data_IF_345837819689
#
_entry.id   IF_345837819689
#
_cell.length_a   1.000
_cell.length_b   1.000
_cell.length_c   1.000
_cell.angle_alpha   90.00
_cell.angle_beta   90.00
_cell.angle_gamma   90.00
#
_symmetry.space_group_name_H-M   'P 1'
#
loop_
_entity.id
_entity.type
_entity.pdbx_description
1 polymer ?
#
# COMPACT_ATOMS: atom_id res chain seq x y z
N UNK A 1 -0.84 69.63 -14.35
CA UNK A 1 -1.72 70.38 -13.85
C UNK A 1 -1.81 70.28 -12.44
N UNK A 2 -1.17 70.46 -11.68
CA UNK A 2 -1.09 71.80 -10.75
C UNK A 2 -2.24 71.70 -9.68
N UNK A 3 -1.76 71.47 -8.37
CA UNK A 3 -1.53 72.36 -7.45
C UNK A 3 -1.63 71.74 -5.89
N UNK A 4 -0.81 71.78 -5.65
CA UNK A 4 0.50 72.11 -4.41
C UNK A 4 -0.62 72.79 -2.81
N UNK A 5 -0.08 72.37 -2.08
CA UNK A 5 0.16 72.93 -0.63
C UNK A 5 -1.16 73.37 0.30
N UNK A 6 -1.05 73.72 1.42
CA UNK A 6 -0.15 74.79 2.28
C UNK A 6 -0.36 73.65 3.79
N UNK A 7 0.18 73.27 4.81
CA UNK A 7 1.18 73.56 5.57
C UNK A 7 0.27 74.71 6.92
N UNK A 8 0.56 74.39 7.93
CA UNK A 8 1.24 75.77 9.09
C UNK A 8 -0.09 74.86 10.40
N UNK A 9 1.15 74.70 11.11
CA UNK A 9 1.59 75.09 12.12
C UNK A 9 0.99 75.28 13.39
N UNK A 10 1.75 75.14 14.84
CA UNK A 10 1.68 75.65 15.81
C UNK A 10 0.35 75.41 17.08
N UNK A 11 1.03 74.74 18.51
CA UNK A 11 1.84 75.68 19.09
C UNK A 11 1.90 74.76 20.16
N UNK A 12 3.08 74.56 21.03
CA UNK A 12 3.81 74.60 22.24
C UNK A 12 3.23 74.49 23.44
N UNK A 13 3.25 74.07 24.93
CA UNK A 13 3.09 74.57 25.86
C UNK A 13 3.55 73.20 26.94
N UNK A 14 4.66 72.68 27.16
CA UNK A 14 5.52 73.18 27.97
C UNK A 14 5.25 72.91 29.97
N UNK A 15 6.10 72.42 30.66
CA UNK A 15 6.44 72.90 31.98
C UNK A 15 5.43 71.70 33.02
N UNK A 16 6.35 70.97 33.70
CA UNK A 16 7.24 70.52 34.37
C UNK A 16 7.22 69.15 35.13
N UNK A 17 8.18 68.43 35.42
CA UNK A 17 9.13 68.34 36.56
C UNK A 17 8.00 68.20 38.06
N UNK A 18 7.82 66.99 38.71
CA UNK A 18 8.85 67.28 39.69
C UNK A 18 9.35 65.37 39.66
N UNK A 19 10.32 65.25 40.41
CA UNK A 19 11.27 64.27 41.30
C UNK A 19 10.32 63.41 42.37
N UNK A 20 10.75 61.94 42.07
CA UNK A 20 9.69 61.15 42.95
C UNK A 20 10.55 59.65 42.73
N UNK A 21 11.66 59.56 43.64
CA UNK A 21 12.40 58.23 43.67
C UNK A 21 11.60 57.45 45.19
N UNK A 22 11.72 56.19 44.51
CA UNK A 22 12.36 55.00 45.38
C UNK A 22 11.81 53.60 44.65
N UNK A 23 12.53 53.03 44.29
CA UNK A 23 12.97 51.55 44.94
C UNK A 23 12.58 50.43 45.13
N UNK A 24 13.38 49.56 44.10
CA UNK A 24 12.68 47.61 44.46
C UNK A 24 11.40 47.10 44.45
N UNK A 25 11.02 46.62 43.70
CA UNK A 25 10.30 45.22 44.11
C UNK A 25 10.77 44.65 42.81
N UNK A 26 11.74 43.63 42.72
CA UNK A 26 12.18 42.45 41.98
C UNK A 26 11.39 41.56 42.44
N UNK A 27 10.37 41.42 41.63
CA UNK A 27 9.20 40.07 41.42
C UNK A 27 9.55 39.34 40.52
N UNK A 28 10.13 38.36 40.41
CA UNK A 28 10.17 37.49 39.55
C UNK A 28 8.73 36.70 38.90
N UNK A 29 9.02 37.44 37.69
CA UNK A 29 7.18 37.51 36.94
C UNK A 29 7.75 36.37 35.84
N UNK A 30 6.93 35.45 36.36
CA UNK A 30 6.92 33.99 35.11
C UNK A 30 5.90 34.85 33.98
N UNK A 31 6.45 34.40 32.84
CA UNK A 31 6.24 35.42 31.85
C UNK A 31 4.09 34.07 31.71
N UNK A 32 3.35 34.96 32.37
CA UNK A 32 2.00 34.71 31.89
C UNK A 32 1.68 34.75 30.68
N UNK A 33 1.63 33.40 29.95
CA UNK A 33 1.18 33.74 28.46
C UNK A 33 -0.29 33.96 28.42
N UNK A 34 -0.41 34.86 27.74
CA UNK A 34 -1.60 35.65 27.40
C UNK A 34 -2.72 34.81 27.18
N UNK A 35 -3.97 34.98 27.42
CA UNK A 35 -4.94 34.23 27.14
C UNK A 35 -5.25 33.84 25.55
N UNK A 36 -4.94 34.85 24.66
CA UNK A 36 -4.52 34.44 23.33
C UNK A 36 -3.68 33.51 22.84
N UNK A 37 -2.18 33.79 23.36
CA UNK A 37 -1.40 32.93 22.90
C UNK A 37 -1.76 31.03 23.59
N UNK A 38 -2.43 31.06 24.36
CA UNK A 38 -2.97 29.40 24.84
C UNK A 38 -3.95 29.13 23.59
N UNK A 39 -4.99 29.95 23.44
CA UNK A 39 -6.26 29.34 22.56
C UNK A 39 -5.09 29.18 20.96
N UNK A 40 -4.19 29.86 20.57
CA UNK A 40 -3.55 29.66 19.33
C UNK A 40 -2.66 28.33 19.29
N UNK A 41 -2.35 27.98 20.83
CA UNK A 41 -1.96 26.65 20.54
C UNK A 41 -2.28 25.64 20.82
N UNK A 42 -4.26 25.43 21.70
CA UNK A 42 -4.88 25.02 21.80
C UNK A 42 -5.33 24.55 19.83
N UNK A 43 -5.35 25.42 19.23
CA UNK A 43 -5.98 25.83 18.06
C UNK A 43 -5.06 24.90 17.02
N UNK A 44 -3.76 25.23 17.42
CA UNK A 44 -2.56 24.66 16.26
C UNK A 44 -2.48 22.88 16.66
N UNK A 45 -2.58 22.45 17.92
CA UNK A 45 -2.50 21.16 18.40
C UNK A 45 -3.77 20.49 17.91
N UNK A 46 -5.12 20.70 17.77
CA UNK A 46 -5.92 20.37 17.36
C UNK A 46 -6.26 20.24 15.97
N UNK A 47 -5.80 20.93 15.33
CA UNK A 47 -5.33 21.03 13.77
C UNK A 47 -4.05 19.77 13.06
N UNK A 48 -3.36 19.98 13.80
CA UNK A 48 -2.28 18.71 13.93
C UNK A 48 -2.95 17.14 14.58
N UNK A 49 -3.79 17.23 15.48
CA UNK A 49 -4.39 15.60 15.74
C UNK A 49 -5.14 15.76 14.71
N UNK A 50 -6.32 16.36 13.97
CA UNK A 50 -6.72 16.28 12.88
C UNK A 50 -5.66 16.13 11.72
N UNK A 51 -5.12 17.06 11.09
CA UNK A 51 -4.11 16.38 10.54
C UNK A 51 -3.45 14.97 10.37
N UNK A 52 -3.02 14.47 11.50
CA UNK A 52 -2.41 13.38 12.08
C UNK A 52 -3.38 11.76 12.32
N UNK A 53 -4.79 12.30 12.12
CA UNK A 53 -5.72 11.19 12.24
C UNK A 53 -6.15 10.98 10.96
N UNK A 54 -6.43 11.88 10.00
CA UNK A 54 -6.30 12.37 8.44
C UNK A 54 -5.41 11.30 7.54
N UNK A 55 -4.42 11.60 8.35
CA UNK A 55 -3.24 10.68 7.45
C UNK A 55 -3.13 9.32 8.21
N UNK A 56 -3.27 9.17 9.31
CA UNK A 56 -3.07 7.90 10.03
C UNK A 56 -4.46 6.63 8.80
N UNK A 57 -5.29 7.56 8.93
CA UNK A 57 -6.23 6.94 7.78
C UNK A 57 -6.79 6.30 6.64
N UNK A 58 -5.34 7.47 6.11
CA UNK A 58 -5.33 7.06 4.47
C UNK A 58 -4.04 5.81 4.47
N UNK A 59 -3.04 6.24 5.31
CA UNK A 59 -2.15 5.24 5.76
C UNK A 59 -2.66 3.83 5.84
N UNK A 60 -3.67 3.67 6.64
CA UNK A 60 -4.50 2.17 7.36
C UNK A 60 -5.25 2.09 5.97
N UNK A 61 -6.58 2.43 4.87
CA UNK A 61 -6.60 2.17 3.84
C UNK A 61 -5.93 1.63 2.53
N UNK A 62 -5.22 2.58 2.57
CA UNK A 62 -4.01 2.42 1.91
C UNK A 62 -3.15 0.77 2.26
N UNK A 63 -2.86 0.56 3.46
CA UNK A 63 -1.90 -0.40 3.75
C UNK A 63 -2.97 -1.79 3.86
N UNK A 64 -4.21 -1.74 4.42
CA UNK A 64 -5.25 -2.99 3.89
C UNK A 64 -5.79 -3.11 2.34
N UNK A 65 -5.47 -2.30 1.57
CA UNK A 65 -5.93 -2.24 0.09
C UNK A 65 -4.34 -2.77 -0.83
N UNK A 66 -3.72 -2.53 -0.56
CA UNK A 66 -2.26 -3.27 -0.61
C UNK A 66 -2.03 -4.64 -0.38
N UNK A 67 -2.16 -4.52 1.28
CA UNK A 67 -2.31 -6.54 1.57
C UNK A 67 -3.69 -7.11 1.27
N UNK A 68 -4.78 -6.74 0.25
CA UNK A 68 -5.76 -7.65 -0.24
C UNK A 68 -5.07 -7.73 -1.34
N UNK A 69 -5.25 -7.18 -1.97
CA UNK A 69 -4.28 -7.46 -3.63
C UNK A 69 -3.31 -7.69 -3.96
N UNK A 70 -1.70 -7.75 -3.18
CA UNK A 70 -0.53 -8.63 -3.12
C UNK A 70 -0.95 -10.18 -3.62
N UNK A 71 -0.43 -10.42 -5.13
CA UNK A 71 -0.49 -11.51 -5.62
C UNK A 71 0.22 -12.66 -4.79
N UNK A 72 -0.58 -14.10 -4.41
CA UNK A 72 0.89 -14.51 -4.11
C UNK A 72 1.20 -15.33 -5.15
N UNK A 73 2.99 -15.19 -5.54
CA UNK A 73 3.46 -15.92 -6.01
C UNK A 73 3.94 -17.47 -5.35
N UNK A 74 3.74 -17.91 -6.62
CA UNK A 74 3.83 -19.68 -6.66
C UNK A 74 4.79 -20.27 -7.27
N UNK A 75 5.14 -21.27 -7.63
CA UNK A 75 6.16 -22.03 -8.50
C UNK A 75 5.67 -23.63 -9.08
N UNK A 76 5.46 -23.35 -9.79
CA UNK A 76 4.71 -24.84 -10.62
C UNK A 76 5.88 -25.49 -11.87
N UNK A 77 6.28 -26.44 -11.32
CA UNK A 77 7.38 -27.60 -12.46
C UNK A 77 6.28 -28.08 -13.41
N UNK A 78 6.39 -27.35 -14.75
CA UNK A 78 5.53 -27.59 -16.13
C UNK A 78 6.40 -29.08 -16.54
N UNK A 79 7.82 -28.85 -16.22
CA UNK A 79 8.68 -29.86 -17.06
C UNK A 79 8.32 -31.20 -16.30
N UNK A 80 8.49 -31.55 -15.12
CA UNK A 80 8.15 -33.02 -13.84
C UNK A 80 6.72 -33.21 -13.96
N UNK A 81 5.68 -32.20 -14.96
CA UNK A 81 4.66 -32.52 -14.87
C UNK A 81 4.36 -33.36 -16.32
N UNK A 82 5.02 -32.62 -17.24
CA UNK A 82 5.10 -33.32 -19.00
C UNK A 82 5.44 -34.46 -18.96
N UNK A 83 6.48 -35.21 -18.23
CA UNK A 83 7.60 -36.31 -17.66
C UNK A 83 6.52 -37.05 -17.49
N UNK A 84 6.09 -37.18 -16.29
CA UNK A 84 5.01 -37.80 -15.94
C UNK A 84 4.08 -38.28 -16.70
N UNK A 85 3.59 -37.19 -17.14
CA UNK A 85 2.77 -37.88 -18.43
C UNK A 85 2.87 -38.00 -19.57
N UNK A 86 3.97 -38.10 -20.14
CA UNK A 86 4.38 -39.39 -21.35
C UNK A 86 4.97 -40.15 -20.66
N UNK A 87 5.65 -40.48 -19.58
CA UNK A 87 5.75 -41.65 -19.23
C UNK A 87 4.43 -42.49 -18.74
N UNK A 88 3.20 -42.14 -18.51
CA UNK A 88 1.85 -42.87 -18.21
C UNK A 88 1.93 -43.06 -19.63
N UNK A 89 1.50 -42.40 -20.77
CA UNK A 89 1.40 -42.22 -21.70
C UNK A 89 1.71 -43.49 -22.72
N UNK A 90 3.09 -43.38 -22.39
CA UNK A 90 3.84 -44.23 -22.81
C UNK A 90 3.80 -45.83 -22.72
N UNK A 91 3.51 -45.91 -21.00
CA UNK A 91 3.07 -47.25 -20.61
C UNK A 91 1.53 -47.67 -21.47
N UNK A 92 0.70 -46.62 -21.99
CA UNK A 92 -0.54 -47.43 -22.06
C UNK A 92 -0.18 -48.31 -23.46
N UNK A 93 1.01 -47.74 -24.62
CA UNK A 93 0.83 -48.11 -25.72
C UNK A 93 -0.24 -47.91 -26.37
N UNK A 94 -0.50 -46.79 -26.41
CA UNK A 94 -1.84 -45.77 -27.40
C UNK A 94 -1.48 -45.84 -28.68
N UNK A 95 -2.50 -45.65 -29.83
CA UNK A 95 -2.54 -45.47 -31.27
C UNK A 95 -2.68 -43.87 -31.40
N UNK A 96 -1.34 -43.44 -32.49
CA UNK A 96 -1.43 -42.30 -32.80
C UNK A 96 -2.13 -41.22 -32.22
N UNK A 97 -3.66 -41.64 -33.02
CA UNK A 97 -5.05 -40.80 -32.64
C UNK A 97 -5.43 -40.59 -31.39
N UNK A 98 -5.15 -41.87 -30.70
CA UNK A 98 -5.19 -41.77 -28.86
C UNK A 98 -4.36 -40.96 -28.23
N UNK A 99 -3.58 -40.71 -28.64
CA UNK A 99 -1.79 -40.46 -28.57
C UNK A 99 -2.36 -38.33 -28.22
N UNK A 100 -2.76 -38.37 -29.70
CA UNK A 100 -3.09 -36.71 -30.10
C UNK A 100 -4.39 -36.43 -29.40
N UNK A 101 -5.54 -37.15 -29.24
CA UNK A 101 -6.63 -36.74 -28.46
C UNK A 101 -6.12 -36.30 -26.77
N UNK A 102 -5.39 -37.37 -26.44
CA UNK A 102 -5.21 -37.84 -24.97
C UNK A 102 -4.10 -36.20 -24.17
N UNK A 103 -3.15 -35.65 -25.37
CA UNK A 103 -2.51 -34.67 -25.00
C UNK A 103 -3.29 -33.30 -25.30
N UNK A 104 -4.15 -33.41 -26.00
CA UNK A 104 -5.50 -32.08 -26.50
C UNK A 104 -6.23 -32.30 -24.92
N UNK A 105 -6.77 -33.45 -24.57
CA UNK A 105 -7.19 -33.33 -23.43
C UNK A 105 -6.06 -32.80 -22.07
N UNK A 106 -5.07 -33.46 -22.07
CA UNK A 106 -4.05 -32.84 -21.09
C UNK A 106 -3.92 -31.12 -21.12
N UNK A 107 -3.43 -30.93 -22.03
CA UNK A 107 -3.17 -29.26 -22.39
C UNK A 107 -4.54 -28.50 -21.77
N UNK A 108 -5.79 -29.09 -22.34
CA UNK A 108 -6.75 -28.21 -21.96
C UNK A 108 -6.87 -28.07 -20.45
N UNK A 109 -6.75 -29.16 -19.65
CA UNK A 109 -7.11 -29.75 -18.10
C UNK A 109 -5.54 -29.21 -17.52
N UNK A 110 -4.44 -29.37 -18.00
CA UNK A 110 -3.32 -28.42 -17.70
C UNK A 110 -3.71 -26.54 -17.66
N UNK A 111 -4.16 -25.96 -18.34
CA UNK A 111 -4.25 -24.81 -18.61
C UNK A 111 -5.52 -24.42 -17.72
N UNK A 112 -6.76 -24.91 -17.84
CA UNK A 112 -7.82 -25.14 -17.09
C UNK A 112 -7.61 -25.09 -15.58
N UNK A 113 -6.44 -25.88 -14.65
CA UNK A 113 -6.21 -26.05 -13.89
C UNK A 113 -5.75 -24.75 -13.30
N UNK A 114 -4.28 -24.44 -14.43
CA UNK A 114 -3.46 -23.05 -13.93
C UNK A 114 -4.36 -22.02 -13.65
N UNK A 115 -4.90 -21.77 -14.78
CA UNK A 115 -6.46 -20.74 -14.70
C UNK A 115 -6.82 -20.69 -13.39
N UNK A 116 -7.95 -21.28 -13.15
CA UNK A 116 -8.87 -22.07 -11.73
C UNK A 116 -7.92 -21.53 -10.60
N UNK A 117 -6.77 -21.93 -10.62
CA UNK A 117 -5.67 -21.57 -9.60
C UNK A 117 -5.83 -20.42 -9.71
N UNK A 118 -4.87 -19.51 -10.22
CA UNK A 118 -4.76 -18.10 -10.02
C UNK A 118 -5.68 -17.09 -9.88
N UNK A 119 -6.93 -17.80 -10.43
CA UNK A 119 -8.53 -17.23 -9.51
C UNK A 119 -8.86 -17.39 -8.75
N UNK A 120 -8.63 -18.46 -8.22
CA UNK A 120 -8.83 -18.67 -6.90
C UNK A 120 -7.94 -17.97 -5.83
N UNK A 121 -7.16 -18.15 -5.95
CA UNK A 121 -5.85 -17.64 -5.34
C UNK A 121 -5.15 -16.25 -5.21
N UNK A 122 -5.53 -15.46 -6.48
CA UNK A 122 -5.12 -14.71 -7.18
C UNK A 122 -3.46 -14.60 -7.09
N UNK A 123 -3.43 -15.65 -7.15
CA UNK A 123 -1.97 -16.07 -7.51
C UNK A 123 -1.01 -15.83 -8.69
N UNK A 124 0.41 -15.41 -8.61
CA UNK A 124 1.08 -15.10 -10.02
C UNK A 124 1.81 -16.57 -9.96
N UNK A 125 1.73 -17.52 -10.94
CA UNK A 125 2.35 -18.98 -11.27
C UNK A 125 3.37 -18.60 -11.82
N UNK A 126 4.55 -19.00 -11.59
CA UNK A 126 6.01 -19.04 -11.77
C UNK A 126 6.88 -20.13 -12.01
N UNK A 127 7.10 -20.34 -13.35
CA UNK A 127 7.85 -21.94 -13.86
C UNK A 127 8.90 -21.78 -12.85
N UNK A 128 9.08 -23.38 -12.16
CA UNK A 128 10.28 -23.47 -11.33
C UNK A 128 11.53 -23.22 -11.26
N UNK A 129 11.86 -23.12 -12.71
CA UNK A 129 13.66 -22.69 -13.49
C UNK A 129 13.73 -21.74 -13.13
N UNK A 130 12.47 -20.33 -13.23
CA UNK A 130 12.69 -19.29 -13.45
C UNK A 130 12.79 -18.66 -11.78
N UNK A 131 12.28 -19.53 -10.68
CA UNK A 131 12.63 -19.30 -9.24
C UNK A 131 13.77 -20.06 -8.35
N UNK A 132 14.73 -19.05 -8.00
CA UNK A 132 15.99 -19.37 -7.25
C UNK A 132 15.66 -20.22 -5.59
N UNK A 133 14.74 -19.51 -5.42
CA UNK A 133 14.13 -19.99 -4.04
C UNK A 133 12.87 -18.89 -3.18
N UNK A 134 12.49 -19.79 -1.88
CA UNK A 134 11.89 -18.45 -1.24
C UNK A 134 9.83 -18.81 -1.44
N UNK A 135 9.62 -19.79 -2.61
CA UNK A 135 8.60 -19.71 -3.48
C UNK A 135 7.63 -20.79 -3.10
N UNK A 136 6.64 -20.76 -2.37
CA UNK A 136 5.86 -21.92 -2.66
C UNK A 136 5.57 -23.01 -3.75
N UNK A 137 5.81 -24.41 -3.75
CA UNK A 137 5.30 -24.95 -5.04
C UNK A 137 4.71 -25.95 -4.89
N UNK A 138 3.43 -25.54 -5.67
CA UNK A 138 2.13 -25.92 -6.58
C UNK A 138 2.08 -27.01 -7.19
N UNK A 139 2.82 -27.71 -7.48
CA UNK A 139 3.05 -28.93 -8.57
C UNK A 139 2.25 -29.80 -8.19
N UNK A 140 2.27 -31.07 -6.95
CA UNK A 140 1.36 -31.64 -6.33
C UNK A 140 -0.17 -31.22 -6.56
N UNK A 141 -0.42 -30.11 -6.70
CA UNK A 141 -2.00 -29.66 -6.47
C UNK A 141 -2.74 -29.13 -7.44
N UNK A 142 -1.66 -29.02 -8.44
CA UNK A 142 -2.31 -28.88 -10.30
C UNK A 142 -2.13 -30.50 -10.27
N UNK A 143 -1.28 -31.23 -10.33
CA UNK A 143 -0.95 -32.64 -10.69
C UNK A 143 -2.72 -33.54 -10.39
N UNK A 144 -2.95 -33.45 -8.94
CA UNK A 144 -4.01 -33.76 -8.75
C UNK A 144 -5.32 -32.96 -9.23
N UNK A 145 -5.13 -31.74 -9.53
CA UNK A 145 -6.06 -31.23 -10.68
C UNK A 145 -6.57 -31.62 -11.88
N UNK A 146 -5.21 -31.41 -12.29
CA UNK A 146 -5.52 -32.32 -13.99
C UNK A 146 -6.08 -33.58 -13.77
N UNK A 147 -5.58 -34.49 -12.96
CA UNK A 147 -5.65 -35.81 -12.57
C UNK A 147 -7.64 -36.35 -12.72
N UNK A 148 -8.29 -35.20 -11.92
CA UNK A 148 -9.41 -35.41 -11.71
C UNK A 148 -10.32 -34.69 -12.62
N UNK A 149 -9.67 -33.87 -13.48
CA UNK A 149 -10.35 -33.02 -14.76
C UNK A 149 -10.22 -34.14 -16.17
N UNK A 150 -9.06 -35.02 -16.20
CA UNK A 150 -8.35 -35.91 -16.94
C UNK A 150 -9.61 -36.74 -16.98
N UNK A 151 -9.94 -37.53 -15.67
CA UNK A 151 -10.68 -38.60 -15.37
C UNK A 151 -12.61 -38.37 -15.35
N UNK A 152 -13.11 -36.89 -15.10
CA UNK A 152 -14.12 -36.72 -15.39
C UNK A 152 -14.54 -36.25 -16.76
N UNK A 153 -13.78 -36.57 -17.99
CA UNK A 153 -14.12 -35.96 -19.11
C UNK A 153 -15.14 -37.28 -20.29
N UNK A 154 -15.92 -36.88 -20.18
CA UNK A 154 -17.01 -37.57 -20.89
C UNK A 154 -16.45 -38.35 -21.79
#
# INVERSE_FOLDING_TARGET
MIDVMDEKDRKMGNTAVTTGQSADDVTSGKPTLTRRQKAKRQCLRNLGLVVLAVTALNAAVTSAMISWRAPAIVSFDMKATIDQFTEQATERELKEDELGLLTSRFTYSLNKALSDYQQRHSALVLVKPAVVSGVPDITTEIQGDISKRMAEWP
#
